data_IF_307122451088
#
_entry.id   IF_307122451088
#
_cell.length_a   1.000
_cell.length_b   1.000
_cell.length_c   1.000
_cell.angle_alpha   90.00
_cell.angle_beta   90.00
_cell.angle_gamma   90.00
#
_symmetry.space_group_name_H-M   'P 1'
#
loop_
_entity.id
_entity.type
_entity.pdbx_description
1 polymer ?
#
# COMPACT_ATOMS: atom_id res chain seq x y z
N UNK A 1 10.59 4.18 -14.17
CA UNK A 1 9.95 4.84 -12.60
C UNK A 1 10.13 4.85 -10.84
N UNK A 2 10.92 6.08 -10.27
CA UNK A 2 10.99 5.75 -9.34
C UNK A 2 9.80 6.06 -8.69
N UNK A 3 9.80 5.31 -7.84
CA UNK A 3 9.10 6.07 -6.35
C UNK A 3 9.81 6.10 -4.78
N UNK A 4 10.54 5.65 -4.81
CA UNK A 4 11.72 5.87 -3.51
C UNK A 4 12.65 7.21 -3.88
N UNK A 5 13.22 7.26 -4.70
CA UNK A 5 13.65 8.36 -4.74
C UNK A 5 13.70 9.94 -4.16
N UNK A 6 14.40 10.86 -3.60
CA UNK A 6 14.36 12.08 -2.71
C UNK A 6 13.63 13.07 -3.50
N UNK A 7 12.52 13.78 -2.89
CA UNK A 7 11.07 14.27 -3.50
C UNK A 7 10.29 13.56 -4.16
N UNK A 8 9.85 12.27 -3.67
CA UNK A 8 8.97 11.61 -4.25
C UNK A 8 7.61 11.59 -3.72
N UNK A 9 6.52 11.97 -4.03
CA UNK A 9 5.41 11.64 -3.24
C UNK A 9 4.59 10.40 -3.33
N UNK A 10 4.09 10.18 -2.37
CA UNK A 10 3.15 9.19 -2.22
C UNK A 10 1.49 9.60 -2.09
N UNK A 11 1.11 8.49 -1.88
CA UNK A 11 -0.25 8.62 -1.35
C UNK A 11 0.01 8.73 -0.09
N UNK A 12 -1.06 8.96 0.95
CA UNK A 12 -1.16 8.70 2.36
C UNK A 12 -2.03 7.93 2.52
N UNK A 13 -2.09 6.96 3.45
CA UNK A 13 -3.13 5.82 3.72
C UNK A 13 -4.98 6.46 4.21
N UNK A 14 -5.86 6.41 3.73
CA UNK A 14 -6.82 6.97 3.93
C UNK A 14 -7.05 8.07 3.21
N UNK A 15 -6.09 8.93 2.57
CA UNK A 15 -6.55 10.36 1.92
C UNK A 15 -7.57 9.62 0.44
N UNK A 16 -8.07 10.72 0.43
CA UNK A 16 -8.89 11.08 -0.66
C UNK A 16 -8.33 11.73 -1.88
N UNK A 17 -8.68 11.13 -2.97
CA UNK A 17 -7.90 10.96 -4.31
C UNK A 17 -8.70 12.59 -5.25
N UNK A 18 -7.83 13.16 -6.17
CA UNK A 18 -8.52 14.32 -6.36
C UNK A 18 -8.81 13.55 -8.28
N UNK A 19 -9.98 12.73 -8.06
CA UNK A 19 -11.08 11.83 -9.30
C UNK A 19 -11.98 11.79 -9.51
N UNK A 20 -12.48 11.61 -10.16
CA UNK A 20 -14.03 10.97 -10.82
C UNK A 20 -14.42 10.19 -9.35
N UNK A 21 -15.74 10.83 -8.31
CA UNK A 21 -16.54 9.50 -7.84
C UNK A 21 -15.11 10.11 -6.11
N UNK A 22 -14.37 10.66 -5.83
CA UNK A 22 -13.94 10.78 -4.83
C UNK A 22 -13.34 9.61 -4.05
N UNK A 23 -11.96 8.91 -4.78
CA UNK A 23 -11.80 7.45 -4.46
C UNK A 23 -10.73 7.65 -3.46
N UNK A 24 -10.85 6.86 -2.18
CA UNK A 24 -9.76 7.32 -0.75
C UNK A 24 -8.62 6.01 -1.11
N UNK A 25 -7.60 6.09 -0.79
CA UNK A 25 -6.20 5.49 -0.51
C UNK A 25 -6.69 4.41 0.81
N UNK A 26 -7.59 3.41 0.44
CA UNK A 26 -8.06 2.53 1.80
C UNK A 26 -7.05 1.21 1.68
N UNK A 27 -6.37 1.11 2.78
CA UNK A 27 -5.65 -0.11 3.24
C UNK A 27 -6.33 -1.31 3.04
N UNK A 28 -6.03 -2.53 2.38
CA UNK A 28 -7.00 -3.70 1.97
C UNK A 28 -6.73 -4.85 2.73
N UNK A 29 -7.00 -5.99 3.40
CA UNK A 29 -6.55 -7.25 3.25
C UNK A 29 -5.89 -7.94 2.41
N UNK A 30 -4.88 -8.88 2.41
CA UNK A 30 -4.90 -9.88 1.40
C UNK A 30 -5.55 -10.15 0.73
N UNK A 31 -6.88 -11.04 1.06
CA UNK A 31 -7.67 -11.48 0.71
C UNK A 31 -9.09 -10.62 -0.21
N UNK A 32 -8.60 -9.78 0.10
CA UNK A 32 -9.70 -8.32 -0.32
C UNK A 32 -9.04 -8.20 -2.13
N UNK A 33 -7.78 -8.01 -2.19
CA UNK A 33 -7.32 -8.40 -3.37
C UNK A 33 -7.34 -9.34 -4.38
N UNK A 34 -8.02 -10.50 -4.10
CA UNK A 34 -8.28 -11.63 -5.02
C UNK A 34 -9.78 -11.49 -4.85
N UNK A 35 -10.24 -10.62 -4.76
CA UNK A 35 -11.94 -10.52 -5.06
C UNK A 35 -12.54 -10.44 -6.91
N UNK A 36 -13.19 -10.95 -7.15
CA UNK A 36 -13.83 -10.57 -8.46
C UNK A 36 -14.41 -9.25 -8.57
N UNK A 37 -14.72 -8.28 -7.48
CA UNK A 37 -15.23 -7.41 -7.59
C UNK A 37 -14.39 -6.17 -7.02
N UNK A 38 -13.16 -6.37 -6.73
CA UNK A 38 -12.01 -5.44 -6.25
C UNK A 38 -11.18 -4.45 -7.26
N UNK A 39 -11.81 -2.83 -7.43
CA UNK A 39 -11.05 -2.21 -8.38
C UNK A 39 -10.77 -0.96 -7.45
N UNK A 40 -9.79 -0.21 -8.25
CA UNK A 40 -9.03 0.63 -7.71
C UNK A 40 -9.37 1.66 -6.73
N UNK A 41 -10.65 2.10 -7.13
CA UNK A 41 -11.83 2.61 -6.80
C UNK A 41 -13.21 2.57 -6.29
N UNK A 42 -13.03 1.32 -5.68
CA UNK A 42 -14.25 0.81 -5.62
C UNK A 42 -14.53 1.55 -4.10
N UNK A 43 -13.52 2.37 -3.36
CA UNK A 43 -14.13 2.75 -1.57
C UNK A 43 -13.86 4.50 -2.00
N UNK A 44 -15.13 5.21 -1.96
CA UNK A 44 -15.38 6.48 -1.97
C UNK A 44 -15.47 7.19 -0.76
N UNK A 45 -15.42 8.36 -0.14
CA UNK A 45 -15.44 9.51 0.76
C UNK A 45 -16.72 8.71 1.34
N UNK A 46 -17.51 8.44 0.18
CA UNK A 46 -19.24 7.84 0.79
C UNK A 46 -19.23 6.61 1.70
N UNK A 47 -18.31 6.08 1.23
CA UNK A 47 -18.32 4.22 1.74
C UNK A 47 -17.36 3.79 2.89
N UNK A 48 -16.60 4.57 2.99
CA UNK A 48 -15.30 4.67 4.20
C UNK A 48 -15.52 4.54 5.92
N UNK A 49 -16.96 5.98 5.75
CA UNK A 49 -17.38 5.53 7.49
C UNK A 49 -18.09 4.64 7.65
N UNK A 50 -18.64 3.65 6.77
CA UNK A 50 -18.98 2.61 6.73
C UNK A 50 -18.07 1.18 6.58
N UNK A 51 -17.03 1.13 6.42
CA UNK A 51 -15.85 0.13 6.03
C UNK A 51 -15.29 0.14 7.56
N UNK A 52 -14.97 1.64 8.22
CA UNK A 52 -14.57 1.74 9.06
C UNK A 52 -14.96 0.89 10.53
N UNK A 53 -16.69 1.67 10.80
CA UNK A 53 -17.08 0.38 11.45
C UNK A 53 -17.31 -0.53 11.77
N UNK A 54 -16.85 -1.17 10.36
CA UNK A 54 -17.11 -2.71 10.07
C UNK A 54 -15.72 -3.59 10.37
N UNK A 55 -14.67 -2.80 10.17
CA UNK A 55 -13.41 -3.52 9.56
C UNK A 55 -12.34 -2.82 10.29
N UNK A 56 -11.44 -3.30 11.23
CA UNK A 56 -10.45 -3.12 12.00
C UNK A 56 -9.27 -2.68 10.72
N UNK A 57 -8.70 -1.60 10.79
CA UNK A 57 -7.44 -0.99 10.41
C UNK A 57 -6.35 -2.13 9.79
N UNK A 58 -6.50 -2.73 8.41
CA UNK A 58 -5.35 -3.45 8.27
C UNK A 58 -4.10 -3.52 8.45
N UNK A 59 -3.51 -2.12 8.57
CA UNK A 59 -2.37 -1.71 8.81
C UNK A 59 -2.24 -1.33 10.34
N UNK A 60 -2.79 -1.79 11.03
CA UNK A 60 -2.93 -0.91 12.59
C UNK A 60 -1.47 -1.84 13.34
N UNK A 61 -0.54 -3.11 12.63
CA UNK A 61 0.12 -3.77 13.14
C UNK A 61 1.34 -3.48 12.04
N UNK A 62 1.34 -2.86 11.20
CA UNK A 62 2.45 -2.69 10.19
C UNK A 62 3.76 -2.58 11.12
N UNK A 63 3.90 -1.59 11.82
CA UNK A 63 5.20 -1.08 12.88
C UNK A 63 5.70 -2.55 13.43
N UNK A 64 4.49 -3.86 13.98
CA UNK A 64 4.93 -4.83 14.67
C UNK A 64 5.94 -5.27 13.50
N UNK A 65 5.83 -5.53 11.95
CA UNK A 65 6.13 -6.10 10.85
C UNK A 65 7.60 -5.67 10.36
N UNK A 66 8.22 -4.58 10.88
CA UNK A 66 9.17 -4.01 10.74
C UNK A 66 10.40 -4.98 9.96
N UNK A 67 11.39 -5.06 9.00
CA UNK A 67 11.86 -5.64 8.77
C UNK A 67 13.36 -5.06 8.33
N UNK A 68 14.75 -5.43 8.73
CA UNK A 68 16.26 -5.04 8.61
C UNK A 68 16.13 -5.13 7.48
N UNK A 69 16.75 -4.55 6.29
CA UNK A 69 17.21 -3.83 4.93
C UNK A 69 19.11 -4.98 4.91
N UNK A 70 19.26 -5.52 6.17
CA UNK A 70 20.98 -6.05 5.89
C UNK A 70 20.94 -7.34 4.61
N UNK A 71 19.94 -8.37 5.09
CA UNK A 71 19.42 -9.58 4.00
C UNK A 71 19.29 -9.27 2.72
N UNK A 72 18.50 -8.25 2.24
CA UNK A 72 18.02 -7.82 0.73
C UNK A 72 19.45 -7.23 0.48
N UNK A 73 19.84 -6.36 1.32
CA UNK A 73 21.31 -5.82 1.26
C UNK A 73 22.42 -6.64 0.27
N UNK A 74 22.47 -7.43 1.07
CA UNK A 74 23.65 -8.68 0.98
C UNK A 74 23.22 -9.56 -0.72
N UNK A 75 21.61 -9.71 -0.57
CA UNK A 75 21.26 -10.77 -1.92
C UNK A 75 21.61 -9.59 -3.01
N UNK A 76 21.12 -8.13 -2.98
CA UNK A 76 21.29 -7.31 -3.88
C UNK A 76 23.11 -7.48 -4.70
N UNK A 77 24.03 -7.40 -3.57
CA UNK A 77 25.32 -7.16 -3.52
C UNK A 77 25.61 -8.64 -4.56
N UNK A 78 24.94 -9.87 -3.80
CA UNK A 78 25.31 -10.87 -4.90
C UNK A 78 25.18 -10.74 -6.42
N UNK A 79 23.59 -10.83 -6.87
CA UNK A 79 23.39 -10.19 -7.83
C UNK A 79 24.11 -9.67 -8.49
N UNK A 80 24.44 -8.28 -8.21
CA UNK A 80 25.45 -7.54 -9.16
C UNK A 80 26.46 -7.91 -9.34
N UNK A 81 27.30 -8.46 -8.13
CA UNK A 81 28.70 -9.57 -8.34
C UNK A 81 28.74 -10.78 -9.39
N UNK A 82 27.46 -11.48 -10.11
CA UNK A 82 27.41 -12.19 -10.71
C UNK A 82 26.91 -11.65 -12.32
N UNK A 83 26.90 -10.71 -12.68
CA UNK A 83 26.47 -10.16 -13.56
C UNK A 83 27.46 -8.85 -14.10
N UNK A 84 28.82 -9.11 -13.71
CA UNK A 84 29.90 -8.69 -14.43
C UNK A 84 30.73 -9.63 -14.44
#
# INVERSE_FOLDING_TARGET
MMRNAYAQTAVAPYSVRARRGAPVATPLEWDELGSRNMSPDRFTIRDIPKRLARQRDPWANMNRRARSLTEPMRRLKKIHAGTS
#
